data_IF_511702070371
#
_entry.id   IF_511702070371
#
_cell.length_a   1.000
_cell.length_b   1.000
_cell.length_c   1.000
_cell.angle_alpha   90.00
_cell.angle_beta   90.00
_cell.angle_gamma   90.00
#
_symmetry.space_group_name_H-M   'P 1'
#
loop_
_entity.id
_entity.type
_entity.pdbx_description
1 polymer ?
#
# COMPACT_ATOMS: atom_id res chain seq x y z
N UNK A 1 -15.37 25.25 27.88
CA UNK A 1 -15.19 23.80 27.13
C UNK A 1 -14.27 23.36 28.29
N UNK A 2 -14.36 22.25 28.75
CA UNK A 2 -13.25 21.61 29.62
C UNK A 2 -12.32 20.97 29.09
N UNK A 3 -11.27 20.32 29.48
CA UNK A 3 -10.03 19.89 28.99
C UNK A 3 -10.25 18.49 28.27
N UNK A 4 -11.52 17.78 29.55
CA UNK A 4 -12.06 16.34 29.64
C UNK A 4 -12.90 16.82 28.00
N UNK A 5 -13.68 17.79 27.86
CA UNK A 5 -14.68 17.57 26.76
C UNK A 5 -14.12 18.35 25.44
N UNK A 6 -13.09 18.38 25.70
CA UNK A 6 -11.66 18.49 24.19
C UNK A 6 -11.47 17.16 23.88
N UNK A 7 -10.88 16.05 25.16
CA UNK A 7 -10.64 14.99 24.20
C UNK A 7 -12.00 13.74 24.09
N UNK A 8 -12.85 14.27 24.45
CA UNK A 8 -13.80 13.38 24.64
C UNK A 8 -14.60 13.83 23.04
N UNK A 9 -14.45 14.67 22.62
CA UNK A 9 -14.65 15.33 20.97
C UNK A 9 -13.93 14.62 20.10
N UNK A 10 -12.74 14.49 20.52
CA UNK A 10 -11.37 13.57 19.60
C UNK A 10 -11.98 12.28 19.75
N UNK A 11 -12.27 12.00 20.95
CA UNK A 11 -12.60 10.25 20.92
C UNK A 11 -13.88 9.83 19.80
N UNK A 12 -14.95 10.82 20.29
CA UNK A 12 -16.25 10.75 19.50
C UNK A 12 -16.12 11.37 18.01
N UNK A 13 -15.33 12.43 17.45
CA UNK A 13 -14.57 11.86 16.19
C UNK A 13 -14.16 10.66 15.64
N UNK A 14 -13.44 10.03 16.15
CA UNK A 14 -12.76 8.98 16.00
C UNK A 14 -14.23 7.04 16.27
N UNK A 15 -14.42 7.38 17.30
CA UNK A 15 -15.18 5.95 17.21
C UNK A 15 -16.51 6.27 16.71
N UNK A 16 -17.31 7.72 16.15
CA UNK A 16 -18.62 7.57 15.75
C UNK A 16 -18.43 7.96 14.40
N UNK A 17 -17.62 8.27 13.85
CA UNK A 17 -16.85 8.86 12.53
C UNK A 17 -15.97 8.42 11.93
N UNK A 18 -15.00 8.45 12.27
CA UNK A 18 -13.64 8.00 11.15
C UNK A 18 -13.40 6.60 11.13
N UNK A 19 -14.38 5.77 12.65
CA UNK A 19 -13.69 4.46 12.34
C UNK A 19 -15.55 3.64 11.84
N UNK A 20 -16.01 4.09 11.25
CA UNK A 20 -17.23 3.67 11.03
C UNK A 20 -16.49 2.43 9.56
N UNK A 21 -15.66 2.74 8.84
CA UNK A 21 -15.55 1.84 8.08
C UNK A 21 -14.57 0.55 8.10
N UNK A 22 -13.91 0.90 9.12
CA UNK A 22 -12.79 -0.04 9.84
C UNK A 22 -13.94 -0.83 10.58
N UNK A 23 -15.19 -0.55 11.68
CA UNK A 23 -15.87 -1.23 12.22
C UNK A 23 -17.12 -2.30 11.25
N UNK A 24 -17.31 -1.71 10.22
CA UNK A 24 -18.03 -2.51 8.78
C UNK A 24 -16.73 -3.55 8.50
N UNK A 25 -15.64 -2.86 8.55
CA UNK A 25 -14.56 -4.52 7.88
C UNK A 25 -14.40 -5.61 9.20
N UNK A 26 -14.63 -5.16 10.42
CA UNK A 26 -14.70 -6.67 11.46
C UNK A 26 -15.71 -6.89 12.05
N UNK A 27 -17.29 -6.17 11.13
CA UNK A 27 -18.41 -7.23 10.66
C UNK A 27 -17.87 -8.22 9.60
N UNK A 28 -17.60 -8.06 8.86
CA UNK A 28 -17.63 -8.71 7.92
C UNK A 28 -16.95 -9.96 7.50
N UNK A 29 -15.64 -9.72 8.76
CA UNK A 29 -14.77 -10.74 9.27
C UNK A 29 -15.60 -12.28 9.18
N UNK A 30 -16.66 -12.08 10.07
CA UNK A 30 -17.54 -13.25 10.59
C UNK A 30 -18.24 -13.89 9.14
N UNK A 31 -18.18 -13.07 7.79
CA UNK A 31 -18.85 -13.67 6.26
C UNK A 31 -17.98 -14.11 5.84
N UNK A 32 -16.43 -12.99 5.77
CA UNK A 32 -15.71 -13.09 4.28
C UNK A 32 -14.32 -12.97 4.92
N UNK A 33 -13.66 -13.62 5.28
CA UNK A 33 -12.29 -12.93 5.22
C UNK A 33 -11.48 -12.25 4.51
N UNK A 34 -11.56 -12.69 3.11
CA UNK A 34 -11.14 -11.99 2.21
C UNK A 34 -11.56 -10.67 1.80
N UNK A 35 -12.64 -10.53 2.28
CA UNK A 35 -13.37 -8.74 1.76
C UNK A 35 -13.21 -7.79 3.58
N UNK A 36 -12.91 -8.59 4.59
CA UNK A 36 -12.30 -8.32 5.74
C UNK A 36 -11.19 -7.64 5.55
N UNK A 37 -10.11 -8.66 5.04
CA UNK A 37 -9.03 -8.04 4.79
C UNK A 37 -8.47 -7.38 3.36
N UNK A 38 -9.61 -6.67 2.64
CA UNK A 38 -9.52 -5.86 1.29
C UNK A 38 -8.54 -4.76 1.26
N UNK A 39 -8.08 -4.27 2.49
CA UNK A 39 -6.85 -3.11 2.80
C UNK A 39 -5.62 -3.76 2.76
N UNK A 40 -5.32 -4.67 3.10
CA UNK A 40 -4.12 -5.67 3.33
C UNK A 40 -3.95 -6.07 1.77
N UNK A 41 -5.21 -6.63 0.82
CA UNK A 41 -4.83 -6.99 0.08
C UNK A 41 -4.48 -5.92 -1.19
N UNK A 42 -5.20 -4.44 -1.28
CA UNK A 42 -5.11 -3.74 -1.83
C UNK A 42 -3.63 -3.48 -1.91
N UNK A 43 -2.79 -2.99 -0.55
CA UNK A 43 -1.86 -2.65 -0.13
C UNK A 43 -0.66 -3.34 -0.43
N UNK A 44 -0.82 -4.73 -0.60
CA UNK A 44 0.31 -5.65 -1.24
C UNK A 44 0.14 -5.89 -2.59
N UNK A 45 -0.87 -6.27 -3.44
CA UNK A 45 -1.20 -5.48 -4.82
C UNK A 45 -0.19 -4.29 -5.35
N UNK A 46 -0.31 -3.19 -4.43
CA UNK A 46 0.08 -1.57 -4.82
C UNK A 46 1.32 -2.27 -4.73
N UNK A 47 1.98 -2.33 -3.79
CA UNK A 47 3.03 -2.77 -3.22
C UNK A 47 4.49 -3.66 -4.89
N UNK A 48 3.43 -4.89 -4.90
CA UNK A 48 3.44 -5.89 -5.62
C UNK A 48 3.97 -5.19 -7.05
N UNK A 49 2.80 -4.39 -7.28
CA UNK A 49 2.68 -3.82 -8.81
C UNK A 49 4.26 -2.58 -8.75
N UNK A 50 4.65 -1.72 -7.87
CA UNK A 50 5.01 -0.55 -7.57
C UNK A 50 6.91 -1.69 -7.79
N UNK A 51 7.43 -2.71 -7.08
CA UNK A 51 8.12 -3.89 -6.88
C UNK A 51 8.38 -3.82 -8.00
N UNK A 52 7.48 -4.74 -8.87
CA UNK A 52 7.80 -4.99 -10.37
C UNK A 52 8.09 -4.21 -11.46
N UNK A 53 7.67 -2.96 -11.35
CA UNK A 53 7.65 -1.78 -12.63
C UNK A 53 8.93 -1.44 -11.83
N UNK A 54 10.01 -1.54 -10.85
CA UNK A 54 10.72 -0.73 -10.59
C UNK A 54 12.08 -2.23 -11.02
N UNK A 55 11.36 -3.18 -10.74
CA UNK A 55 12.45 -4.10 -11.19
C UNK A 55 12.54 -4.01 -12.68
N UNK A 56 11.58 -4.09 -13.67
CA UNK A 56 11.97 -4.06 -14.92
C UNK A 56 12.85 -2.95 -15.42
N UNK A 57 12.50 -1.96 -14.43
CA UNK A 57 13.17 -0.77 -15.35
C UNK A 57 15.04 -0.65 -14.65
N UNK A 58 14.93 -1.83 -13.46
CA UNK A 58 16.81 -1.83 -13.25
C UNK A 58 17.18 -3.08 -14.26
N UNK A 59 16.15 -3.59 -15.28
CA UNK A 59 16.52 -4.59 -16.06
C UNK A 59 16.95 -3.82 -17.19
N UNK A 60 16.09 -2.96 -17.58
CA UNK A 60 16.14 -2.20 -18.92
C UNK A 60 17.73 -1.46 -18.63
N UNK A 61 18.22 -0.96 -17.13
CA UNK A 61 19.22 0.12 -17.25
C UNK A 61 20.41 -0.87 -17.39
N UNK A 62 19.96 -1.74 -16.94
CA UNK A 62 21.29 -2.90 -17.17
C UNK A 62 21.63 -3.60 -18.39
N UNK A 63 20.74 -4.24 -19.23
CA UNK A 63 21.09 -3.98 -20.67
C UNK A 63 21.16 -2.79 -21.64
N UNK A 64 21.08 -1.62 -21.15
CA UNK A 64 21.16 -0.58 -21.88
C UNK A 64 23.07 0.04 -21.52
N UNK A 65 23.10 -0.36 -20.85
CA UNK A 65 24.94 -0.62 -20.08
C UNK A 65 25.88 -1.52 -20.66
N UNK A 66 25.26 -2.75 -21.25
CA UNK A 66 25.83 -3.24 -21.61
C UNK A 66 25.94 -3.42 -23.17
N UNK A 67 24.55 -2.67 -23.87
CA UNK A 67 25.07 -2.35 -25.38
C UNK A 67 25.69 -1.63 -25.91
N UNK A 68 26.30 -0.44 -24.24
CA UNK A 68 27.39 0.72 -25.09
C UNK A 68 28.57 0.79 -24.50
N UNK A 69 28.90 -0.71 -23.91
CA UNK A 69 30.30 -1.23 -23.76
C UNK A 69 30.56 -2.10 -24.28
N UNK A 70 29.90 -2.82 -25.32
CA UNK A 70 30.51 -3.19 -26.75
C UNK A 70 31.37 -2.61 -27.18
N UNK A 71 32.82 -1.76 -26.52
CA UNK A 71 34.04 -2.08 -27.64
C UNK A 71 33.93 -3.29 -28.45
N UNK A 72 34.54 -2.55 -29.82
CA UNK A 72 34.44 -3.37 -30.69
C UNK A 72 35.78 -4.29 -30.31
N UNK A 73 35.16 -5.60 -30.30
CA UNK A 73 36.11 -6.88 -29.83
C UNK A 73 37.11 -7.66 -30.96
N UNK A 74 36.77 -6.66 -32.13
CA UNK A 74 37.12 -7.43 -33.23
C UNK A 74 38.01 -6.02 -34.49
N UNK A 75 39.66 -6.22 -34.56
CA UNK A 75 40.12 -5.24 -35.19
C UNK A 75 39.99 -4.96 -36.65
#
# INVERSE_FOLDING_TARGET
MTWKGFWEGIASLFENVLFIPYNALAKVELDSWWLANIVSWTLLLTGAIAFTYWMIKLKSFNESTESTYTYNENP
#
